data_IF_540081996906
#
_entry.id   IF_540081996906
#
_cell.length_a   1.000
_cell.length_b   1.000
_cell.length_c   1.000
_cell.angle_alpha   90.00
_cell.angle_beta   90.00
_cell.angle_gamma   90.00
#
_symmetry.space_group_name_H-M   'P 1'
#
loop_
_entity.id
_entity.type
_entity.pdbx_description
1 polymer ?
#
# COMPACT_ATOMS: atom_id res chain seq x y z
N UNK A 1 -78.68 -5.35 14.88
CA UNK A 1 -78.06 -4.99 13.89
C UNK A 1 -76.28 -3.98 14.57
N UNK A 2 -74.98 -4.96 13.91
CA UNK A 2 -74.08 -4.08 14.53
C UNK A 2 -73.11 -4.98 13.51
N UNK A 3 -72.72 -4.04 12.86
CA UNK A 3 -71.60 -4.31 11.47
C UNK A 3 -70.01 -4.40 11.96
N UNK A 4 -69.52 -5.46 11.94
CA UNK A 4 -67.71 -5.53 12.00
C UNK A 4 -67.64 -5.07 11.14
N UNK A 5 -66.14 -3.66 11.01
CA UNK A 5 -65.51 -3.54 10.36
C UNK A 5 -64.23 -4.25 9.96
N UNK A 6 -63.61 -4.79 9.62
CA UNK A 6 -62.91 -5.75 9.14
C UNK A 6 -61.55 -4.94 8.47
N UNK A 7 -60.27 -4.22 9.68
CA UNK A 7 -59.38 -3.47 9.21
C UNK A 7 -58.60 -4.73 8.44
N UNK A 8 -58.28 -4.29 7.46
CA UNK A 8 -57.45 -5.09 6.15
C UNK A 8 -55.90 -4.05 6.76
N UNK A 9 -54.66 -5.02 7.78
CA UNK A 9 -53.39 -4.47 7.84
C UNK A 9 -52.82 -4.86 6.59
N UNK A 10 -52.23 -3.85 5.69
CA UNK A 10 -51.11 -4.24 4.54
C UNK A 10 -49.71 -5.02 5.44
N UNK A 11 -49.56 -6.17 5.01
CA UNK A 11 -48.42 -7.10 4.96
C UNK A 11 -47.39 -6.06 4.21
N UNK A 12 -46.49 -4.94 5.51
CA UNK A 12 -45.65 -4.39 5.41
C UNK A 12 -44.50 -5.68 4.61
N UNK A 13 -43.94 -5.83 3.42
CA UNK A 13 -43.11 -6.18 2.57
C UNK A 13 -41.81 -6.16 2.89
N UNK A 14 -41.13 -6.84 3.89
CA UNK A 14 -39.68 -6.48 4.64
C UNK A 14 -38.68 -7.15 3.51
N UNK A 15 -38.46 -5.93 2.62
CA UNK A 15 -37.40 -6.47 1.53
C UNK A 15 -36.40 -6.65 2.25
N UNK A 16 -35.75 -7.49 2.64
CA UNK A 16 -34.39 -8.20 3.46
C UNK A 16 -33.48 -7.91 2.45
N UNK A 17 -32.60 -7.03 2.61
CA UNK A 17 -31.44 -6.85 1.37
C UNK A 17 -30.29 -7.73 2.36
N UNK A 18 -30.61 -8.98 2.08
CA UNK A 18 -29.33 -9.96 2.21
C UNK A 18 -28.35 -9.25 1.77
N UNK A 19 -27.04 -8.79 2.67
CA UNK A 19 -25.68 -8.49 2.10
C UNK A 19 -24.97 -9.88 2.04
N UNK A 20 -24.38 -10.17 0.89
CA UNK A 20 -24.46 -11.76 1.46
C UNK A 20 -22.83 -11.37 1.32
N UNK A 21 -22.23 -11.57 2.53
CA UNK A 21 -20.94 -11.13 2.97
C UNK A 21 -20.10 -12.60 2.36
N UNK A 22 -19.20 -12.45 1.58
CA UNK A 22 -18.20 -13.79 1.07
C UNK A 22 -17.11 -13.98 1.90
N UNK A 23 -17.36 -14.73 3.24
CA UNK A 23 -15.84 -14.87 3.71
C UNK A 23 -15.26 -15.90 3.15
N UNK A 24 -13.77 -15.75 3.10
CA UNK A 24 -12.51 -15.60 2.48
C UNK A 24 -12.33 -17.40 3.06
N UNK A 25 -13.60 -17.89 3.85
CA UNK A 25 -13.58 -19.22 4.42
C UNK A 25 -12.67 -20.19 3.88
N UNK A 26 -11.48 -20.40 4.23
CA UNK A 26 -10.54 -22.01 4.22
C UNK A 26 -9.36 -21.33 3.47
N UNK A 27 -8.56 -20.07 3.85
CA UNK A 27 -7.48 -20.29 3.76
C UNK A 27 -6.71 -19.60 1.98
N UNK A 28 -6.30 -18.66 1.92
CA UNK A 28 -5.59 -18.38 0.57
C UNK A 28 -4.66 -19.41 0.38
N UNK A 29 -4.74 -20.11 -1.40
CA UNK A 29 -3.80 -21.33 -1.46
C UNK A 29 -2.44 -20.90 -0.69
N UNK A 30 -1.95 -21.73 0.19
CA UNK A 30 -0.30 -21.41 0.75
C UNK A 30 -0.20 -22.08 -0.79
N UNK A 31 1.08 -21.25 -1.29
CA UNK A 31 1.15 -21.04 -2.95
C UNK A 31 2.99 -22.30 -2.35
N UNK A 32 3.76 -21.57 -1.94
CA UNK A 32 4.64 -22.55 -1.33
C UNK A 32 5.39 -21.98 -0.29
N UNK A 33 6.30 -22.94 0.15
CA UNK A 33 7.05 -22.53 1.69
C UNK A 33 8.42 -22.42 1.18
N UNK A 34 9.05 -21.47 1.93
CA UNK A 34 10.51 -20.96 1.94
C UNK A 34 11.07 -21.50 3.40
N UNK A 35 12.09 -22.20 3.77
CA UNK A 35 12.69 -22.93 4.20
C UNK A 35 13.67 -21.55 4.97
N UNK A 36 14.02 -21.91 6.58
CA UNK A 36 14.54 -21.13 7.30
C UNK A 36 15.76 -21.20 7.14
N UNK A 37 17.35 -20.31 6.53
CA UNK A 37 18.21 -20.59 6.62
C UNK A 37 19.07 -19.17 6.34
N UNK A 38 20.07 -19.03 5.71
CA UNK A 38 20.76 -17.85 5.36
C UNK A 38 21.16 -17.82 3.76
N UNK A 39 20.86 -18.97 3.13
CA UNK A 39 21.69 -19.12 1.71
C UNK A 39 20.27 -18.95 1.07
N UNK A 40 20.63 -18.00 -0.52
CA UNK A 40 19.37 -17.62 -1.19
C UNK A 40 18.31 -19.04 -1.69
N UNK A 41 17.07 -18.28 -1.52
CA UNK A 41 16.56 -19.08 -1.59
C UNK A 41 15.55 -20.04 -0.10
N UNK A 42 16.52 -19.08 1.12
CA UNK A 42 15.95 -19.29 2.10
C UNK A 42 15.66 -18.02 3.07
N UNK A 43 15.13 -18.07 4.13
CA UNK A 43 14.95 -16.88 5.17
C UNK A 43 15.17 -16.75 6.27
N UNK A 44 15.66 -15.71 6.85
CA UNK A 44 16.74 -16.18 8.05
C UNK A 44 15.70 -16.48 9.16
N UNK A 45 16.45 -16.74 10.21
CA UNK A 45 15.42 -17.47 11.18
C UNK A 45 15.30 -16.20 12.22
N UNK A 46 13.69 -16.06 12.49
CA UNK A 46 13.12 -15.19 13.34
C UNK A 46 13.40 -15.17 14.75
N UNK A 47 13.94 -13.69 15.42
CA UNK A 47 14.71 -13.95 16.43
C UNK A 47 13.81 -13.69 17.26
N UNK A 48 12.45 -12.61 17.43
CA UNK A 48 11.37 -12.86 17.66
C UNK A 48 10.10 -12.41 16.96
N UNK A 49 9.10 -12.87 17.56
CA UNK A 49 7.69 -12.92 17.26
C UNK A 49 6.99 -10.95 17.37
N UNK A 50 7.24 -10.27 17.52
CA UNK A 50 6.99 -9.17 17.88
C UNK A 50 7.35 -7.90 16.89
N UNK A 51 8.56 -8.47 16.17
CA UNK A 51 8.74 -7.07 15.39
C UNK A 51 9.20 -7.46 14.18
N UNK A 52 7.98 -7.25 13.13
CA UNK A 52 8.18 -7.36 11.64
C UNK A 52 7.75 -6.57 10.45
N UNK A 53 8.54 -5.24 10.58
CA UNK A 53 9.55 -4.46 9.35
C UNK A 53 10.16 -4.65 8.41
N UNK A 54 10.89 -5.97 9.00
CA UNK A 54 11.99 -6.32 7.89
C UNK A 54 11.55 -7.05 6.62
N UNK A 55 10.69 -7.40 6.45
CA UNK A 55 10.33 -7.63 4.87
C UNK A 55 8.94 -6.98 4.00
N UNK A 56 9.58 -6.86 2.72
CA UNK A 56 8.63 -6.51 2.29
C UNK A 56 8.08 -7.57 1.05
N UNK A 57 6.97 -7.83 0.89
CA UNK A 57 6.24 -8.63 -0.59
C UNK A 57 5.73 -7.79 -2.08
N UNK A 58 5.94 -8.52 -2.47
CA UNK A 58 5.28 -7.95 -4.06
C UNK A 58 4.95 -9.11 -4.82
N UNK A 59 3.28 -9.43 -5.67
CA UNK A 59 3.79 -10.06 -6.90
C UNK A 59 3.01 -9.55 -7.85
N UNK A 60 4.02 -9.86 -9.24
CA UNK A 60 4.01 -9.32 -10.15
C UNK A 60 3.94 -10.21 -11.48
N UNK A 61 3.17 -10.51 -12.59
CA UNK A 61 3.48 -11.25 -13.50
C UNK A 61 3.42 -12.58 -13.41
N UNK A 62 2.55 -13.36 -12.13
CA UNK A 62 2.83 -14.67 -11.18
C UNK A 62 4.36 -14.78 -10.39
N UNK A 63 5.32 -13.66 -10.59
CA UNK A 63 6.38 -13.70 -9.90
C UNK A 63 6.28 -13.42 -8.26
N UNK A 64 6.84 -14.38 -7.61
CA UNK A 64 6.66 -13.55 -6.21
C UNK A 64 8.22 -12.94 -5.73
N UNK A 65 8.10 -11.39 -5.09
CA UNK A 65 9.44 -11.01 -4.84
C UNK A 65 9.64 -10.30 -3.34
N UNK A 66 10.32 -11.21 -2.86
CA UNK A 66 10.75 -11.04 -1.39
C UNK A 66 11.76 -10.06 -1.41
N UNK A 67 11.41 -9.34 -0.19
CA UNK A 67 12.93 -8.03 0.28
C UNK A 67 12.71 -9.14 1.79
N UNK A 68 14.25 -9.77 2.16
CA UNK A 68 14.26 -9.35 3.66
C UNK A 68 15.49 -8.40 4.09
N UNK A 69 15.11 -7.09 4.58
CA UNK A 69 15.83 -5.85 4.40
C UNK A 69 17.09 -6.38 5.93
N UNK A 70 16.47 -7.39 6.93
CA UNK A 70 18.50 -7.58 7.60
C UNK A 70 18.94 -8.30 7.11
N UNK A 71 18.82 -8.91 5.75
CA UNK A 71 19.72 -9.98 5.16
C UNK A 71 20.19 -9.34 3.96
N UNK A 72 19.60 -7.43 3.73
CA UNK A 72 19.83 -7.37 2.47
C UNK A 72 19.75 -8.61 1.29
N UNK A 73 18.94 -8.48 1.49
CA UNK A 73 18.38 -9.76 0.23
C UNK A 73 17.07 -9.44 -0.80
N UNK A 74 17.25 -9.60 -1.73
CA UNK A 74 15.94 -9.47 -2.75
C UNK A 74 16.03 -11.02 -3.41
N UNK A 75 14.85 -11.46 -3.38
CA UNK A 75 14.65 -12.95 -3.82
C UNK A 75 13.62 -13.14 -4.80
N UNK A 76 13.08 -13.59 -5.98
CA UNK A 76 12.33 -13.97 -6.79
C UNK A 76 12.30 -15.04 -6.86
N UNK A 77 10.67 -15.49 -6.95
CA UNK A 77 10.49 -17.04 -6.97
C UNK A 77 9.48 -16.93 -8.07
N UNK A 78 9.05 -18.26 -8.93
CA UNK A 78 8.08 -18.06 -9.33
C UNK A 78 6.97 -18.53 -8.88
N UNK A 79 5.37 -19.22 -9.23
CA UNK A 79 4.36 -19.11 -8.47
C UNK A 79 4.57 -20.47 -7.56
N UNK A 80 5.21 -21.61 -8.32
CA UNK A 80 5.51 -22.70 -7.38
C UNK A 80 7.02 -22.94 -6.54
N UNK A 81 7.53 -21.47 -5.99
CA UNK A 81 8.38 -21.62 -5.31
C UNK A 81 9.69 -21.96 -4.91
N UNK A 82 9.81 -21.81 -6.72
CA UNK A 82 11.40 -22.27 -7.15
C UNK A 82 11.78 -20.70 -7.07
N UNK A 83 13.44 -20.79 -6.82
CA UNK A 83 14.35 -19.65 -7.12
C UNK A 83 14.57 -19.04 -8.31
N UNK A 84 14.07 -18.26 -8.68
CA UNK A 84 15.04 -17.90 -10.09
C UNK A 84 16.04 -16.80 -10.16
N UNK A 85 16.24 -16.03 -9.22
CA UNK A 85 16.89 -15.05 -9.09
C UNK A 85 17.16 -14.38 -7.88
N UNK A 86 18.29 -13.86 -6.99
CA UNK A 86 18.61 -13.35 -5.70
C UNK A 86 19.55 -12.26 -6.25
N UNK A 87 19.20 -11.24 -5.37
CA UNK A 87 20.51 -9.90 -5.14
C UNK A 87 20.74 -9.71 -3.83
N UNK A 88 21.91 -9.81 -3.38
CA UNK A 88 22.38 -9.71 -2.49
C UNK A 88 24.05 -9.37 -2.33
N UNK A 89 24.16 -8.73 -1.26
CA UNK A 89 26.03 -7.85 -1.09
C UNK A 89 27.01 -9.37 -1.47
N UNK A 90 27.98 -9.28 -1.59
CA UNK A 90 28.80 -10.90 -2.46
C UNK A 90 29.37 -11.29 -1.51
N UNK A 91 28.49 -11.99 -0.41
CA UNK A 91 28.93 -13.29 0.69
C UNK A 91 28.97 -14.35 -0.24
N UNK A 92 27.99 -14.43 -1.28
CA UNK A 92 28.10 -15.89 -1.95
C UNK A 92 28.91 -15.89 -3.36
N UNK A 93 29.22 -17.00 -3.65
CA UNK A 93 29.86 -17.06 -4.86
C UNK A 93 28.51 -17.52 -5.82
N UNK A 94 28.47 -17.25 -7.05
CA UNK A 94 27.67 -17.07 -7.89
C UNK A 94 27.44 -19.06 -8.40
N UNK A 95 26.25 -19.72 -8.23
CA UNK A 95 25.63 -20.98 -8.72
C UNK A 95 25.69 -21.07 -9.83
N UNK A 96 25.81 -21.80 -11.31
CA UNK A 96 25.57 -21.61 -12.71
C UNK A 96 24.08 -21.66 -12.30
N UNK A 97 23.53 -22.87 -11.97
CA UNK A 97 22.49 -22.79 -11.52
C UNK A 97 20.69 -21.75 -11.16
N UNK A 98 21.56 -21.12 -10.24
CA UNK A 98 21.22 -20.03 -9.26
C UNK A 98 21.46 -18.60 -9.83
N UNK A 99 20.74 -18.05 -10.14
CA UNK A 99 21.36 -16.50 -10.91
C UNK A 99 21.35 -15.63 -9.60
N UNK A 100 22.28 -15.46 -8.80
CA UNK A 100 22.64 -14.90 -8.04
C UNK A 100 23.36 -13.56 -8.23
N UNK A 101 23.50 -11.95 -8.41
CA UNK A 101 23.64 -11.08 -8.58
C UNK A 101 24.09 -10.31 -6.95
N UNK A 102 25.41 -9.57 -7.36
CA UNK A 102 26.07 -8.80 -6.30
C UNK A 102 25.66 -7.78 -6.61
N UNK A 103 24.86 -6.95 -5.70
CA UNK A 103 24.78 -5.22 -5.49
C UNK A 103 24.89 -5.12 -3.75
N UNK A 104 25.89 -4.04 -4.09
CA UNK A 104 26.24 -3.31 -2.85
C UNK A 104 24.82 -2.66 -1.93
N UNK A 105 23.88 -3.26 -1.14
CA UNK A 105 22.65 -2.61 -0.96
C UNK A 105 23.22 -2.37 1.06
N UNK A 106 22.90 -1.03 1.01
CA UNK A 106 22.95 -0.31 2.51
C UNK A 106 22.05 -1.12 3.98
N UNK A 107 20.90 -0.43 3.05
CA UNK A 107 19.35 -1.24 3.98
C UNK A 107 18.29 -1.09 3.06
N UNK A 108 18.34 -2.24 2.38
CA UNK A 108 16.89 -2.66 1.36
C UNK A 108 15.72 -1.93 2.38
N UNK A 109 14.79 -1.22 2.07
CA UNK A 109 13.28 -1.25 2.54
C UNK A 109 12.05 -1.62 1.88
N UNK A 110 12.43 -1.35 0.68
CA UNK A 110 11.06 -2.04 0.18
C UNK A 110 11.16 -2.06 -1.65
N UNK A 111 10.57 -2.63 -2.39
CA UNK A 111 10.20 -2.96 -3.70
C UNK A 111 9.44 -2.82 -4.76
N UNK A 112 9.24 -2.48 -5.62
CA UNK A 112 8.18 -2.66 -6.56
C UNK A 112 8.28 -2.93 -8.05
N UNK A 113 8.25 -4.20 -8.49
CA UNK A 113 8.34 -4.74 -9.85
C UNK A 113 7.43 -4.17 -10.69
N UNK A 114 8.24 -4.12 -11.81
CA UNK A 114 7.41 -3.45 -13.15
C UNK A 114 6.84 -4.42 -14.15
N UNK A 115 7.14 -3.85 -15.57
CA UNK A 115 7.34 -5.06 -16.63
C UNK A 115 8.58 -5.32 -16.73
N UNK A 116 9.07 -4.43 -16.57
CA UNK A 116 10.66 -4.40 -17.34
C UNK A 116 11.77 -4.06 -17.00
N UNK A 117 11.54 -3.67 -15.31
CA UNK A 117 12.80 -3.89 -14.60
C UNK A 117 12.08 -3.60 -13.24
N UNK A 118 12.88 -4.04 -11.94
CA UNK A 118 12.48 -3.94 -10.12
C UNK A 118 13.35 -2.51 -9.92
N UNK A 119 12.26 -1.36 -8.84
CA UNK A 119 12.55 -0.89 -8.22
C UNK A 119 12.86 -1.18 -6.73
N UNK A 120 13.99 -0.83 -6.03
CA UNK A 120 14.70 -1.18 -4.86
C UNK A 120 14.65 0.29 -3.90
N UNK A 121 14.30 0.36 -3.02
CA UNK A 121 14.63 1.61 -1.67
C UNK A 121 15.17 0.80 -1.41
N UNK A 122 16.47 1.99 -0.84
CA UNK A 122 17.40 1.34 -0.35
C UNK A 122 17.82 2.60 0.57
N UNK A 123 18.23 2.40 2.08
CA UNK A 123 18.42 3.44 2.84
C UNK A 123 19.77 3.52 3.07
N UNK A 124 20.46 4.85 3.00
CA UNK A 124 21.48 5.06 3.01
C UNK A 124 22.10 5.10 4.30
N UNK A 125 23.67 4.59 4.89
CA UNK A 125 24.27 4.83 6.23
C UNK A 125 24.06 6.39 6.22
N UNK A 126 23.76 6.85 7.78
CA UNK A 126 23.48 8.19 7.89
C UNK A 126 24.88 8.84 7.99
N UNK A 127 25.92 8.27 7.81
CA UNK A 127 26.82 9.18 7.15
C UNK A 127 27.19 9.73 5.85
N UNK A 128 26.44 9.08 5.03
CA UNK A 128 26.44 9.30 3.60
C UNK A 128 24.94 10.51 3.57
N UNK A 129 24.14 10.62 4.20
CA UNK A 129 22.95 11.38 4.37
C UNK A 129 23.52 12.99 3.81
N UNK A 130 22.85 13.45 3.22
CA UNK A 130 22.46 14.87 2.90
C UNK A 130 21.61 15.63 3.62
N UNK A 131 21.52 16.53 4.54
CA UNK A 131 20.54 17.43 5.49
C UNK A 131 20.47 18.68 4.23
N UNK A 132 19.35 19.09 4.03
CA UNK A 132 18.91 20.20 3.73
C UNK A 132 18.20 21.55 4.83
N UNK A 133 19.10 22.55 5.52
CA UNK A 133 18.79 23.05 6.57
C UNK A 133 17.65 24.27 6.16
N UNK A 134 17.21 24.29 4.85
CA UNK A 134 16.51 25.45 4.47
C UNK A 134 15.08 24.85 4.77
N UNK A 135 14.79 23.34 4.19
CA UNK A 135 13.02 22.67 3.91
C UNK A 135 13.52 22.07 5.02
N UNK A 136 14.55 21.55 6.06
CA UNK A 136 14.51 20.52 6.86
C UNK A 136 14.16 19.01 6.64
N UNK A 137 15.40 19.04 5.28
CA UNK A 137 14.86 17.41 4.66
C UNK A 137 15.99 17.36 4.46
N UNK A 138 16.14 15.53 5.37
CA UNK A 138 17.05 14.68 5.10
C UNK A 138 17.51 13.97 3.69
N UNK A 139 18.18 13.52 3.07
CA UNK A 139 18.04 13.26 1.60
C UNK A 139 18.94 11.43 1.78
N UNK A 140 18.69 10.55 2.55
CA UNK A 140 19.70 9.11 2.57
C UNK A 140 18.50 8.26 2.09
N UNK A 141 17.78 7.91 1.00
CA UNK A 141 17.07 7.40 0.56
C UNK A 141 17.58 6.92 -1.15
N UNK A 142 18.66 6.06 -1.77
CA UNK A 142 18.87 5.50 -2.64
C UNK A 142 18.06 4.51 -3.55
N UNK A 143 17.73 4.77 -5.01
CA UNK A 143 16.86 3.98 -6.06
C UNK A 143 17.58 3.11 -6.33
N UNK A 144 17.16 1.87 -6.40
CA UNK A 144 18.30 1.13 -7.69
C UNK A 144 16.99 0.57 -8.69
N UNK A 145 17.04 1.19 -9.78
CA UNK A 145 16.64 0.11 -10.99
C UNK A 145 17.16 -0.97 -11.45
N UNK A 146 16.50 -2.39 -11.14
CA UNK A 146 17.27 -3.68 -11.65
C UNK A 146 16.52 -3.78 -12.92
N UNK A 147 17.35 -3.53 -14.37
CA UNK A 147 16.67 -3.61 -15.34
C UNK A 147 16.67 -5.51 -15.44
N UNK A 148 16.11 -5.63 -16.47
CA UNK A 148 15.88 -7.49 -17.04
C UNK A 148 17.06 -8.26 -17.50
N UNK A 149 17.84 -6.92 -18.33
CA UNK A 149 19.29 -6.85 -18.73
C UNK A 149 20.17 -7.37 -18.25
N UNK A 150 20.18 -7.22 -16.74
CA UNK A 150 21.22 -7.02 -15.65
C UNK A 150 22.02 -5.98 -15.10
N UNK A 151 21.46 -4.86 -16.04
CA UNK A 151 22.49 -3.12 -15.99
C UNK A 151 21.68 -3.11 -14.34
N UNK A 152 22.01 -2.73 -13.89
CA UNK A 152 21.87 -1.98 -12.82
C UNK A 152 22.10 0.09 -12.62
N UNK A 153 21.04 0.53 -12.47
CA UNK A 153 21.10 1.87 -12.53
C UNK A 153 20.78 2.70 -11.14
N UNK A 154 20.92 4.10 -11.05
CA UNK A 154 20.71 4.49 -9.72
C UNK A 154 19.97 5.79 -9.98
N UNK A 155 18.76 5.86 -9.52
CA UNK A 155 17.96 6.76 -9.77
C UNK A 155 18.35 8.09 -8.42
N UNK A 156 17.83 9.22 -9.03
CA UNK A 156 17.80 10.39 -7.82
C UNK A 156 17.59 11.16 -8.13
N UNK A 157 16.92 12.48 -7.59
CA UNK A 157 16.27 13.62 -8.05
C UNK A 157 15.98 14.06 -9.27
N UNK A 158 17.46 14.72 -9.94
CA UNK A 158 17.43 14.84 -11.41
C UNK A 158 17.34 14.01 -11.68
N UNK A 159 17.53 12.60 -11.66
CA UNK A 159 17.54 11.93 -12.75
C UNK A 159 18.77 10.47 -12.48
N UNK A 160 18.98 10.29 -13.54
CA UNK A 160 20.10 8.93 -13.17
C UNK A 160 21.54 9.52 -12.37
N UNK A 161 21.86 8.74 -11.29
CA UNK A 161 22.93 9.19 -10.67
C UNK A 161 23.11 10.80 -9.62
N UNK A 162 21.35 10.87 -9.98
CA UNK A 162 21.24 12.35 -9.03
C UNK A 162 21.25 11.98 -7.25
N UNK A 163 20.45 13.08 -6.90
CA UNK A 163 20.71 13.19 -5.13
C UNK A 163 19.60 12.37 -4.68
N UNK A 164 20.14 11.72 -4.02
CA UNK A 164 19.37 10.58 -2.97
C UNK A 164 17.74 11.42 -2.81
N UNK A 165 16.87 10.70 -2.58
CA UNK A 165 15.62 10.90 -1.96
C UNK A 165 15.22 10.90 -0.45
N UNK A 166 14.56 11.85 0.03
CA UNK A 166 13.85 12.01 1.37
C UNK A 166 13.38 10.62 1.52
N UNK A 167 12.77 10.23 2.93
CA UNK A 167 12.45 8.96 3.57
C UNK A 167 11.22 8.67 2.47
N UNK A 168 10.91 7.48 1.60
CA UNK A 168 10.08 7.32 0.69
C UNK A 168 9.43 6.70 1.06
N UNK A 169 7.86 7.04 1.24
CA UNK A 169 6.81 6.55 1.67
C UNK A 169 6.22 5.46 0.74
N UNK A 170 6.40 6.04 -1.10
CA UNK A 170 5.97 4.52 -1.71
C UNK A 170 6.19 4.90 -2.81
N UNK A 171 5.80 4.32 -3.61
CA UNK A 171 6.73 4.29 -5.22
C UNK A 171 5.87 3.97 -6.24
N UNK A 172 4.93 4.60 -7.09
CA UNK A 172 3.70 3.78 -8.30
C UNK A 172 4.39 4.38 -9.64
N UNK A 173 4.39 3.04 -10.28
CA UNK A 173 5.03 2.51 -11.27
C UNK A 173 3.83 2.61 -12.58
N UNK A 174 2.94 3.39 -13.55
CA UNK A 174 2.24 2.89 -14.43
C UNK A 174 2.48 1.95 -15.00
N UNK A 175 1.81 1.72 -16.58
CA UNK A 175 1.85 0.77 -17.49
C UNK A 175 2.59 1.13 -18.69
N UNK A 176 3.04 2.54 -18.79
CA UNK A 176 4.08 3.02 -19.27
C UNK A 176 5.40 2.71 -18.75
N UNK A 177 5.66 2.40 -17.57
CA UNK A 177 7.12 2.38 -16.97
C UNK A 177 7.31 3.60 -16.62
N UNK A 178 6.55 4.91 -16.19
CA UNK A 178 6.74 5.92 -15.82
C UNK A 178 6.69 5.66 -14.29
N UNK A 179 7.34 6.39 -13.40
CA UNK A 179 7.78 6.54 -12.13
C UNK A 179 7.17 7.58 -11.36
N UNK A 180 6.64 7.22 -10.37
CA UNK A 180 6.45 8.37 -9.46
C UNK A 180 7.26 7.72 -8.14
N UNK A 181 8.20 8.14 -7.52
CA UNK A 181 8.72 8.19 -6.02
C UNK A 181 8.00 9.24 -5.27
N UNK A 182 7.70 9.21 -3.80
CA UNK A 182 6.43 9.39 -3.40
C UNK A 182 7.26 9.62 -2.17
N UNK A 183 7.75 10.74 -1.37
CA UNK A 183 8.51 10.83 -0.17
C UNK A 183 7.88 12.17 0.61
N UNK A 184 8.32 11.70 2.27
CA UNK A 184 7.23 12.08 3.39
C UNK A 184 8.53 13.64 3.34
N UNK A 185 7.48 14.89 3.61
CA UNK A 185 8.24 16.03 4.66
C UNK A 185 7.27 16.55 5.52
N UNK A 186 7.71 17.82 5.79
CA UNK A 186 7.08 18.22 7.21
C UNK A 186 5.87 18.55 7.06
N UNK A 187 5.39 18.96 5.95
CA UNK A 187 3.98 19.30 5.53
C UNK A 187 2.55 18.54 4.63
N UNK A 188 3.77 17.09 4.36
CA UNK A 188 2.86 16.59 3.61
C UNK A 188 3.97 15.73 2.27
N UNK A 189 3.60 14.97 1.57
CA UNK A 189 4.64 14.47 0.67
C UNK A 189 4.83 15.22 -0.91
N UNK A 190 6.24 14.83 -0.75
CA UNK A 190 7.03 15.59 -2.50
C UNK A 190 7.21 14.37 -3.36
N UNK A 191 6.04 14.55 -4.43
CA UNK A 191 6.20 13.52 -5.56
C UNK A 191 7.09 13.73 -6.55
N UNK A 192 8.39 12.86 -6.59
CA UNK A 192 8.90 13.16 -7.98
C UNK A 192 8.61 11.80 -9.31
N UNK A 193 8.64 12.45 -10.50
CA UNK A 193 8.18 11.96 -11.45
C UNK A 193 9.01 11.71 -12.86
N UNK A 194 9.57 10.64 -13.44
CA UNK A 194 10.02 10.21 -14.37
C UNK A 194 9.41 9.44 -15.56
N UNK A 195 10.11 9.56 -16.47
CA UNK A 195 9.37 8.82 -18.04
C UNK A 195 10.04 7.54 -18.11
N UNK A 196 9.70 6.66 -18.90
CA UNK A 196 10.27 5.60 -18.63
C UNK A 196 11.58 5.35 -19.51
N UNK A 197 12.40 6.75 -19.77
CA UNK A 197 13.63 6.56 -19.89
C UNK A 197 14.59 7.54 -18.44
N UNK A 198 14.05 7.47 -17.19
CA UNK A 198 14.38 7.50 -16.00
C UNK A 198 14.91 9.38 -15.96
N UNK A 199 14.08 10.22 -17.31
CA UNK A 199 13.84 11.49 -16.92
C UNK A 199 13.25 12.41 -16.05
N UNK A 200 13.27 13.17 -15.29
CA UNK A 200 12.10 13.84 -14.25
C UNK A 200 11.48 14.82 -15.38
N UNK A 201 10.00 14.92 -14.31
CA UNK A 201 8.84 15.08 -15.54
C UNK A 201 8.14 15.83 -14.21
N UNK A 202 8.09 15.99 -13.42
CA UNK A 202 7.40 16.79 -12.02
C UNK A 202 8.29 16.75 -11.06
N UNK A 203 8.09 17.55 -10.29
CA UNK A 203 8.35 17.30 -8.93
C UNK A 203 7.41 18.01 -8.08
N UNK A 204 6.16 18.02 -7.14
CA UNK A 204 5.15 18.11 -6.83
C UNK A 204 4.77 18.13 -5.03
N UNK A 205 4.51 19.07 -4.65
CA UNK A 205 4.48 18.95 -3.25
C UNK A 205 2.73 18.83 -3.14
N UNK A 206 2.05 18.16 -2.16
CA UNK A 206 1.14 17.74 -1.89
C UNK A 206 0.99 17.98 -0.22
N UNK A 207 -0.15 18.49 0.28
CA UNK A 207 -0.26 20.11 1.40
C UNK A 207 -1.37 20.09 1.35
N UNK A 208 -1.60 20.73 2.54
CA UNK A 208 -2.88 21.32 2.74
C UNK A 208 -3.36 22.29 2.27
N UNK A 209 -2.19 23.09 1.33
CA UNK A 209 -2.59 24.36 0.14
C UNK A 209 -3.13 23.99 -1.04
N UNK A 210 -2.07 22.84 -1.52
CA UNK A 210 -2.90 21.84 -2.82
C UNK A 210 -4.33 21.25 -2.60
N UNK A 211 -4.62 21.03 -1.36
CA UNK A 211 -5.97 20.80 -1.33
C UNK A 211 -6.82 21.51 -1.36
N UNK A 212 -6.47 23.05 -1.44
CA UNK A 212 -7.43 24.24 -0.90
C UNK A 212 -8.51 23.98 0.30
N UNK A 213 -7.89 23.48 1.32
CA UNK A 213 -9.24 23.10 2.43
C UNK A 213 -9.27 24.45 2.88
N UNK A 214 -10.16 24.89 3.02
CA UNK A 214 -11.10 26.24 3.75
C UNK A 214 -10.24 26.45 5.04
N UNK A 215 -9.48 27.72 5.69
CA UNK A 215 -8.97 27.62 6.68
C UNK A 215 -9.59 27.38 8.49
N UNK A 216 -11.13 27.83 8.14
CA UNK A 216 -12.01 26.95 9.22
C UNK A 216 -12.24 25.65 9.18
N UNK A 217 -12.34 24.96 8.52
CA UNK A 217 -12.06 23.62 8.91
C UNK A 217 -10.80 22.77 9.03
N UNK A 218 -9.66 23.67 9.08
CA UNK A 218 -7.86 23.27 9.67
C UNK A 218 -7.99 24.16 11.03
N UNK A 219 -8.61 24.97 11.44
CA UNK A 219 -8.82 25.39 12.37
C UNK A 219 -10.06 24.43 13.81
N UNK A 220 -11.67 23.72 12.80
CA UNK A 220 -12.24 22.91 13.68
C UNK A 220 -11.47 21.17 13.74
N UNK A 221 -10.39 21.24 12.91
CA UNK A 221 -10.32 19.47 12.27
C UNK A 221 -8.84 19.70 12.38
N UNK A 222 -8.00 18.79 13.18
CA UNK A 222 -6.85 17.77 12.59
C UNK A 222 -7.08 16.88 11.51
N UNK A 223 -6.86 17.41 10.14
CA UNK A 223 -6.74 16.77 8.86
C UNK A 223 -5.19 16.40 8.83
N UNK A 224 -5.50 15.56 8.81
CA UNK A 224 -4.08 14.31 8.05
C UNK A 224 -4.23 13.76 6.56
N UNK A 225 -2.77 13.81 5.55
CA UNK A 225 -3.05 13.55 4.27
C UNK A 225 -2.12 11.94 4.68
N UNK A 226 -3.08 10.81 4.26
CA UNK A 226 -2.50 9.39 4.72
C UNK A 226 -1.98 8.80 3.41
N UNK A 227 -2.73 9.05 2.56
CA UNK A 227 -2.24 8.57 1.09
C UNK A 227 -2.26 9.49 -0.03
N UNK A 228 -1.26 9.42 -1.02
CA UNK A 228 -1.02 9.96 -2.37
C UNK A 228 -0.24 8.65 -3.11
N UNK A 229 -1.23 9.01 -4.22
CA UNK A 229 -1.15 8.32 -5.55
C UNK A 229 -1.21 8.66 -6.48
N UNK A 230 0.32 8.56 -7.69
CA UNK A 230 0.15 9.33 -9.39
C UNK A 230 0.62 8.24 -9.67
N UNK A 231 -0.31 8.89 -11.10
CA UNK A 231 -0.64 7.66 -12.22
C UNK A 231 0.04 8.78 -13.58
N UNK A 232 1.43 8.88 -13.83
CA UNK A 232 2.21 9.98 -14.00
C UNK A 232 1.70 10.39 -15.75
N UNK A 233 1.24 8.91 -16.15
CA UNK A 233 0.88 8.80 -18.07
C UNK A 233 -0.38 9.44 -18.18
N UNK A 234 -1.07 9.27 -17.33
CA UNK A 234 -2.47 10.15 -16.80
C UNK A 234 -2.93 11.73 -16.67
N UNK A 235 -1.22 11.77 -15.66
CA UNK A 235 -1.23 13.13 -15.09
C UNK A 235 -2.50 13.10 -13.86
N UNK A 236 -2.98 11.68 -13.13
CA UNK A 236 -4.30 12.25 -12.10
C UNK A 236 -3.04 11.71 -10.87
N UNK A 237 -3.54 12.64 -9.93
CA UNK A 237 -3.22 12.41 -8.33
C UNK A 237 -3.93 11.98 -7.53
N UNK A 238 -4.26 11.49 -6.87
CA UNK A 238 -5.21 10.54 -5.95
C UNK A 238 -4.56 10.98 -4.55
N UNK A 239 -5.45 11.76 -3.47
CA UNK A 239 -5.36 12.29 -2.06
C UNK A 239 -6.09 11.84 -1.41
N UNK A 240 -5.93 10.78 -0.14
CA UNK A 240 -6.43 10.00 0.64
C UNK A 240 -6.39 11.27 1.99
N UNK A 241 -7.53 11.74 2.11
CA UNK A 241 -7.58 12.77 3.20
C UNK A 241 -8.47 11.91 5.02
N UNK A 242 -7.99 12.42 5.87
CA UNK A 242 -8.83 11.81 7.20
C UNK A 242 -8.79 13.23 7.59
N UNK A 243 -9.98 13.36 8.53
CA UNK A 243 -10.76 14.51 9.41
C UNK A 243 -11.25 14.41 10.82
N UNK A 244 -9.84 14.60 11.66
CA UNK A 244 -10.35 14.38 13.27
C UNK A 244 -10.93 15.13 14.14
N UNK A 245 -11.78 14.98 14.50
CA UNK A 245 -12.61 15.81 15.98
C UNK A 245 -12.32 15.66 17.34
N UNK A 246 -11.15 16.55 17.96
CA UNK A 246 -11.61 16.56 18.93
C UNK A 246 -12.40 16.32 19.90
N UNK A 247 -12.53 15.28 20.79
CA UNK A 247 -13.80 14.75 22.00
C UNK A 247 -13.34 15.33 22.62
N UNK A 248 -12.33 15.67 23.33
CA UNK A 248 -11.90 15.44 24.71
C UNK A 248 -11.55 13.97 25.60
N UNK A 249 -10.34 14.20 26.60
CA UNK A 249 -10.21 13.15 27.52
C UNK A 249 -11.43 12.78 28.45
N UNK A 250 -12.78 12.02 27.79
CA UNK A 250 -13.32 12.07 29.24
C UNK A 250 -12.70 10.81 30.12
N UNK A 251 -12.55 10.75 31.31
CA UNK A 251 -11.51 10.30 32.27
C UNK A 251 -12.05 8.73 32.36
N UNK A 252 -13.16 8.29 31.79
CA UNK A 252 -13.63 7.02 32.13
C UNK A 252 -13.75 5.79 30.47
N UNK A 253 -13.15 6.92 29.57
CA UNK A 253 -12.78 5.80 28.46
C UNK A 253 -11.07 5.84 28.05
N UNK A 254 -10.92 4.85 27.47
CA UNK A 254 -9.48 4.71 26.86
C UNK A 254 -9.11 5.60 25.69
N UNK A 255 -9.96 5.87 24.88
CA UNK A 255 -9.60 7.04 23.93
C UNK A 255 -9.32 7.65 23.48
N UNK A 256 -7.94 8.03 22.44
CA UNK A 256 -7.22 8.86 22.45
C UNK A 256 -7.98 10.34 22.25
N UNK A 257 -8.64 10.62 22.33
CA UNK A 257 -9.75 11.83 22.75
C UNK A 257 -10.27 12.73 21.16
N UNK A 258 -9.80 11.26 20.03
CA UNK A 258 -10.13 11.90 18.55
C UNK A 258 -11.12 11.17 18.02
N UNK A 259 -11.60 11.30 17.25
CA UNK A 259 -12.70 10.86 16.56
C UNK A 259 -12.86 11.20 15.11
N UNK A 260 -12.90 9.95 14.18
CA UNK A 260 -12.94 10.41 12.67
C UNK A 260 -13.90 11.03 12.16
N UNK A 261 -14.09 12.39 11.91
CA UNK A 261 -15.38 13.31 11.58
C UNK A 261 -15.40 13.04 10.26
N UNK A 262 -14.06 13.03 9.54
CA UNK A 262 -14.59 12.57 7.26
C UNK A 262 -13.52 11.76 6.95
N UNK A 263 -13.47 11.30 5.70
CA UNK A 263 -12.60 10.97 5.12
C UNK A 263 -12.57 11.14 3.56
N UNK A 264 -12.13 11.63 3.33
CA UNK A 264 -12.31 12.03 1.51
C UNK A 264 -11.19 11.16 0.45
N UNK A 265 -11.55 11.20 -0.86
CA UNK A 265 -10.19 11.04 -1.90
C UNK A 265 -10.78 11.62 -2.75
N UNK A 266 -9.26 12.78 -3.26
CA UNK A 266 -9.47 13.97 -3.84
C UNK A 266 -8.68 13.53 -5.13
N UNK A 267 -9.15 13.76 -6.43
CA UNK A 267 -8.86 13.36 -7.42
C UNK A 267 -8.36 14.77 -8.67
N UNK A 268 -7.39 14.54 -8.51
CA UNK A 268 -6.15 15.88 -9.20
C UNK A 268 -5.70 15.74 -10.31
N UNK A 269 -6.07 16.72 -11.23
CA UNK A 269 -5.30 16.39 -13.18
C UNK A 269 -4.99 17.79 -13.22
N UNK A 270 -3.97 17.55 -14.38
CA UNK A 270 -3.39 18.44 -14.82
C UNK A 270 -4.50 19.46 -15.84
N UNK A 271 -4.51 20.51 -15.46
CA UNK A 271 -5.44 21.53 -16.51
C UNK A 271 -4.53 22.00 -17.75
N UNK A 272 -5.43 23.13 -17.77
CA UNK A 272 -4.71 23.53 -19.68
C UNK A 272 -3.71 24.62 -19.06
N UNK A 273 -3.63 25.10 -17.97
CA UNK A 273 -2.50 26.23 -17.45
C UNK A 273 -0.96 25.02 -16.84
N UNK A 274 -1.09 23.87 -17.36
CA UNK A 274 -0.16 22.94 -16.70
C UNK A 274 -0.17 22.94 -15.36
N UNK A 275 -1.17 23.38 -14.21
CA UNK A 275 -1.03 23.28 -13.35
C UNK A 275 -2.15 22.11 -12.31
N UNK A 276 -1.76 21.43 -11.00
CA UNK A 276 -2.80 20.16 -10.60
C UNK A 276 -3.93 21.24 -9.78
N UNK A 277 -5.01 20.74 -10.33
CA UNK A 277 -6.20 20.84 -10.37
C UNK A 277 -7.39 19.65 -9.70
N UNK A 278 -8.13 20.08 -7.93
CA UNK A 278 -8.89 19.31 -7.92
C UNK A 278 -10.09 19.11 -8.74
N UNK A 279 -10.23 17.93 -9.01
CA UNK A 279 -11.35 17.49 -10.26
C UNK A 279 -12.49 16.90 -9.78
N UNK A 280 -12.45 16.05 -8.92
CA UNK A 280 -13.74 15.43 -7.57
C UNK A 280 -13.03 15.22 -6.02
N UNK A 281 -13.70 15.15 -5.58
CA UNK A 281 -13.72 14.77 -3.75
C UNK A 281 -14.53 13.81 -3.46
N UNK A 282 -13.99 12.37 -3.61
CA UNK A 282 -15.01 11.49 -3.09
C UNK A 282 -15.15 11.22 -2.25
N UNK A 283 -16.13 11.03 -1.78
CA UNK A 283 -16.86 10.83 0.18
C UNK A 283 -16.81 9.30 0.22
N UNK A 284 -15.63 9.08 1.77
CA UNK A 284 -15.15 7.84 1.17
C UNK A 284 -16.54 6.98 2.87
N UNK A 285 -16.80 5.94 2.69
CA UNK A 285 -17.97 6.08 3.72
C UNK A 285 -17.55 5.88 5.58
N UNK A 286 -18.68 5.41 6.09
CA UNK A 286 -17.83 5.58 7.72
C UNK A 286 -18.87 4.21 8.16
N UNK A 287 -18.62 4.08 9.44
CA UNK A 287 -19.06 3.17 10.29
C UNK A 287 -19.32 1.87 9.75
N UNK A 288 -18.80 1.18 9.17
CA UNK A 288 -18.59 -0.01 7.99
C UNK A 288 -18.80 -0.90 8.89
N UNK A 289 -18.52 -0.91 10.20
CA UNK A 289 -18.32 -2.00 11.31
C UNK A 289 -19.96 -1.60 11.72
N UNK A 290 -20.93 -3.03 12.26
CA UNK A 290 -22.17 -3.20 12.90
C UNK A 290 -22.07 -2.72 14.14
N UNK A 291 -21.36 -2.07 14.67
CA UNK A 291 -20.47 -2.24 16.11
C UNK A 291 -20.47 -0.38 16.54
N UNK A 292 -21.44 0.25 15.48
CA UNK A 292 -21.17 1.70 15.16
C UNK A 292 -19.89 2.65 14.95
N UNK A 293 -19.01 1.91 15.45
CA UNK A 293 -17.49 2.67 15.39
C UNK A 293 -16.92 3.14 14.09
N UNK A 294 -16.28 4.66 14.21
CA UNK A 294 -15.51 4.64 12.97
C UNK A 294 -14.35 3.94 12.11
N UNK A 295 -14.52 3.36 11.05
CA UNK A 295 -14.23 2.33 10.55
C UNK A 295 -12.77 3.82 9.69
N UNK A 296 -11.42 3.41 10.05
CA UNK A 296 -10.35 4.12 9.32
C UNK A 296 -10.09 3.40 7.46
N UNK A 297 -10.63 3.82 6.39
CA UNK A 297 -10.35 3.53 5.50
C UNK A 297 -8.89 3.43 4.77
N UNK A 298 -8.29 2.72 4.83
CA UNK A 298 -7.00 2.17 4.23
C UNK A 298 -7.26 1.87 2.50
N UNK A 299 -6.94 3.15 1.13
CA UNK A 299 -6.56 2.82 -0.16
C UNK A 299 -6.06 1.81 -0.65
N UNK A 300 -6.30 0.74 -0.57
CA UNK A 300 -4.89 -0.15 -1.51
C UNK A 300 -4.54 -0.07 -2.87
N UNK A 301 -5.87 0.48 -3.54
CA UNK A 301 -5.20 0.62 -5.07
C UNK A 301 -6.49 1.42 -5.68
N UNK A 302 -6.30 1.41 -6.98
CA UNK A 302 -7.00 2.59 -7.66
C UNK A 302 -7.41 1.74 -8.80
N UNK A 303 -8.08 1.20 -9.37
CA UNK A 303 -8.07 0.12 -10.74
C UNK A 303 -9.43 0.31 -11.62
N UNK A 304 -8.88 0.63 -13.09
CA UNK A 304 -10.46 0.69 -13.96
C UNK A 304 -11.44 1.79 -13.12
N UNK A 305 -11.38 2.80 -12.73
CA UNK A 305 -12.82 3.77 -11.95
C UNK A 305 -12.79 2.75 -10.83
N UNK A 306 -12.41 1.88 -9.94
CA UNK A 306 -12.93 1.16 -8.73
C UNK A 306 -11.85 1.62 -8.14
N UNK A 307 -12.12 1.77 -6.41
CA UNK A 307 -11.32 1.88 -5.51
C UNK A 307 -11.27 0.94 -4.59
N UNK A 308 -10.19 -0.23 -4.03
CA UNK A 308 -10.21 -0.67 -3.32
C UNK A 308 -9.65 -0.33 -2.03
N UNK A 309 -10.10 -0.55 -1.38
CA UNK A 309 -9.94 -0.30 0.26
C UNK A 309 -9.79 -1.48 1.38
N UNK A 310 -9.36 -1.30 2.36
CA UNK A 310 -9.36 -1.92 4.06
C UNK A 310 -9.64 -0.83 5.18
N UNK A 311 -10.25 -2.07 5.82
CA UNK A 311 -10.37 -1.56 7.44
C UNK A 311 -10.33 -2.73 8.50
N UNK A 312 -9.54 -2.04 9.26
CA UNK A 312 -9.30 -3.43 9.94
C UNK A 312 -10.74 -3.41 11.19
N UNK A 313 -10.80 -4.57 11.26
CA UNK A 313 -12.21 -4.93 12.40
C UNK A 313 -11.62 -5.05 13.90
N UNK A 314 -11.66 -4.05 15.50
CA UNK A 314 -11.50 -4.10 16.15
C UNK A 314 -11.15 -5.61 17.12
N UNK A 315 -12.02 -6.35 16.73
CA UNK A 315 -12.52 -7.87 17.79
C UNK A 315 -11.26 -8.57 16.89
N UNK A 316 -9.83 -8.60 16.94
CA UNK A 316 -8.98 -9.51 16.16
C UNK A 316 -9.03 -9.57 14.76
N UNK A 317 -7.31 -9.26 14.54
CA UNK A 317 -7.26 -10.01 13.78
C UNK A 317 -7.46 -10.15 11.86
N UNK A 318 -8.73 -9.46 11.86
CA UNK A 318 -9.60 -9.58 10.75
C UNK A 318 -9.87 -8.03 9.45
N UNK A 319 -9.27 -8.07 8.01
CA UNK A 319 -9.11 -7.11 7.37
C UNK A 319 -10.86 -7.05 6.15
N UNK A 320 -11.46 -6.59 6.12
CA UNK A 320 -12.38 -6.10 5.29
C UNK A 320 -12.21 -5.53 4.26
N UNK A 321 -11.73 -6.22 2.95
CA UNK A 321 -11.27 -5.32 1.55
C UNK A 321 -12.75 -4.92 1.07
N UNK A 322 -12.69 -3.68 0.92
CA UNK A 322 -13.77 -3.06 -0.30
C UNK A 322 -13.74 -2.99 -1.79
N UNK A 323 -14.56 -3.39 -2.48
CA UNK A 323 -14.52 -3.03 -4.03
C UNK A 323 -15.73 -1.40 -3.91
N UNK A 324 -15.24 -0.44 -4.02
CA UNK A 324 -15.68 1.18 -3.68
C UNK A 324 -15.62 1.49 -5.28
N UNK A 325 -16.87 1.99 -5.78
CA UNK A 325 -17.08 2.70 -7.40
C UNK A 325 -16.04 3.95 -7.13
N UNK A 326 -16.26 5.07 -8.15
CA UNK A 326 -15.47 6.57 -7.81
C UNK A 326 -16.42 7.05 -7.51
N UNK A 327 -17.94 7.17 -6.71
CA UNK A 327 -18.74 7.73 -6.21
C UNK A 327 -18.44 7.65 -4.96
N UNK A 328 -17.41 6.31 -3.72
CA UNK A 328 -17.09 5.81 -2.89
C UNK A 328 -18.21 5.20 -2.10
N UNK A 329 -19.22 4.59 -3.12
CA UNK A 329 -20.53 3.56 -2.76
C UNK A 329 -19.64 2.16 -2.43
N UNK A 330 -19.93 1.18 -2.24
CA UNK A 330 -19.61 -0.05 -1.76
C UNK A 330 -19.85 -1.09 -2.96
N UNK A 331 -19.87 -1.74 -3.46
CA UNK A 331 -20.39 -2.56 -4.53
C UNK A 331 -20.17 -4.36 -4.27
N UNK A 332 -18.95 -4.42 -4.18
CA UNK A 332 -18.46 -5.87 -3.05
C UNK A 332 -17.62 -5.46 -2.46
N UNK A 333 -17.90 -6.56 -0.75
CA UNK A 333 -16.91 -6.37 0.14
C UNK A 333 -16.82 -8.02 0.35
N UNK A 334 -15.55 -8.43 0.98
CA UNK A 334 -15.00 -9.40 1.71
C UNK A 334 -14.31 -9.57 2.94
N UNK A 335 -14.21 -10.36 3.73
CA UNK A 335 -13.41 -10.22 5.38
C UNK A 335 -12.42 -11.33 4.58
N UNK A 336 -11.31 -10.30 4.74
CA UNK A 336 -10.55 -11.45 5.03
C UNK A 336 -9.86 -11.94 6.83
N UNK A 337 -9.63 -13.02 6.65
CA UNK A 337 -9.68 -13.80 8.24
C UNK A 337 -7.91 -14.22 8.63
N UNK A 338 -7.63 -13.33 9.34
CA UNK A 338 -5.91 -13.68 9.91
C UNK A 338 -5.98 -15.04 10.51
N UNK A 339 -5.14 -16.00 10.15
CA UNK A 339 -4.71 -17.14 10.86
C UNK A 339 -4.02 -17.11 11.86
N UNK A 340 -4.99 -17.77 13.40
CA UNK A 340 -4.62 -17.17 14.68
C UNK A 340 -3.00 -17.75 15.34
N UNK A 341 -2.51 -18.70 14.63
CA UNK A 341 -1.24 -19.70 14.79
C UNK A 341 -0.35 -19.23 14.07
N UNK A 342 -0.20 -18.16 13.18
CA UNK A 342 0.82 -17.84 12.13
C UNK A 342 1.29 -16.27 12.69
N UNK A 343 2.46 -15.80 12.07
CA UNK A 343 2.81 -14.39 12.73
C UNK A 343 3.13 -13.92 11.33
N UNK A 344 2.12 -12.71 11.23
CA UNK A 344 2.46 -11.47 9.78
C UNK A 344 3.47 -11.27 9.75
N UNK A 345 4.37 -10.92 8.67
CA UNK A 345 5.49 -10.53 8.42
C UNK A 345 5.49 -9.48 7.29
N UNK A 346 4.62 -9.38 6.61
CA UNK A 346 4.32 -8.77 5.83
C UNK A 346 3.41 -8.52 4.45
N UNK A 347 2.72 -7.70 4.27
CA UNK A 347 1.39 -7.85 2.62
C UNK A 347 1.52 -6.93 1.40
N UNK A 348 1.03 -6.98 0.71
CA UNK A 348 0.77 -6.69 -0.68
C UNK A 348 -0.43 -6.71 -1.57
N UNK A 349 -0.80 -5.88 -2.22
CA UNK A 349 -1.77 -5.65 -3.40
C UNK A 349 -1.19 -5.35 -4.24
N UNK A 350 -1.10 -6.01 -5.16
CA UNK A 350 -0.65 -5.82 -6.54
C UNK A 350 -1.86 -5.48 -7.91
N UNK A 351 -1.24 -4.26 -9.01
CA UNK A 351 -2.03 -3.76 -9.56
C UNK A 351 -2.91 -4.53 -10.62
N UNK A 352 -2.67 -5.94 -10.59
CA UNK A 352 -3.27 -6.89 -11.14
C UNK A 352 -4.43 -7.59 -9.96
N UNK A 353 -4.49 -6.94 -8.90
CA UNK A 353 -5.41 -7.56 -8.08
C UNK A 353 -5.07 -8.73 -7.25
N UNK A 354 -3.82 -9.07 -7.10
CA UNK A 354 -3.74 -9.98 -6.52
C UNK A 354 -3.26 -9.35 -4.92
N UNK A 355 -3.74 -9.89 -3.63
CA UNK A 355 -3.27 -9.79 -2.52
C UNK A 355 -2.37 -10.76 -2.21
N UNK A 356 -1.19 -10.48 -1.34
CA UNK A 356 -0.32 -11.50 -1.46
C UNK A 356 0.22 -11.02 0.07
N UNK A 357 0.41 -12.20 0.94
CA UNK A 357 0.78 -12.42 2.19
C UNK A 357 1.77 -13.25 2.89
N UNK A 358 2.91 -12.55 3.89
CA UNK A 358 3.89 -13.67 4.24
C UNK A 358 3.72 -14.13 5.44
N UNK A 359 3.83 -15.38 5.93
CA UNK A 359 3.25 -15.98 7.56
C UNK A 359 4.37 -16.69 7.75
N UNK A 360 4.66 -16.16 8.83
CA UNK A 360 6.05 -17.02 9.73
C UNK A 360 5.34 -18.09 9.82
N UNK A 361 6.03 -19.40 9.87
CA UNK A 361 5.56 -20.65 10.39
C UNK A 361 6.73 -21.44 11.02
N UNK A 362 6.33 -21.93 12.11
CA UNK A 362 7.28 -22.87 13.17
C UNK A 362 8.90 -23.80 12.37
N UNK A 363 8.79 -23.95 10.89
CA UNK A 363 9.76 -24.52 10.50
C UNK A 363 10.18 -23.65 8.66
N UNK A 364 10.02 -22.57 8.68
CA UNK A 364 9.82 -21.47 7.66
C UNK A 364 8.97 -20.54 7.47
N UNK A 365 8.69 -19.60 6.29
CA UNK A 365 8.17 -18.66 5.98
C UNK A 365 6.97 -19.46 4.78
N UNK A 366 5.56 -19.05 4.49
CA UNK A 366 4.69 -19.50 3.86
C UNK A 366 4.19 -18.07 3.15
N UNK A 367 3.89 -18.53 1.89
CA UNK A 367 3.73 -16.83 0.85
C UNK A 367 2.06 -17.98 0.55
N UNK A 368 1.01 -16.82 0.79
CA UNK A 368 -0.45 -16.99 0.87
C UNK A 368 -0.63 -15.93 -0.65
N UNK A 369 -1.70 -16.37 -1.29
CA UNK A 369 -2.13 -15.44 -2.99
C UNK A 369 -3.61 -15.16 -2.33
N UNK A 370 -4.07 -14.10 -3.18
CA UNK A 370 -5.87 -14.30 -3.59
C UNK A 370 -5.79 -13.42 -4.82
N UNK A 371 -6.44 -13.91 -5.44
CA UNK A 371 -6.78 -13.17 -6.92
C UNK A 371 -8.24 -12.23 -6.50
N UNK A 372 -8.33 -11.12 -5.78
CA UNK A 372 -9.29 -10.01 -5.46
C UNK A 372 -9.55 -9.82 -6.86
N UNK A 373 -9.92 -9.60 -7.97
CA UNK A 373 -10.42 -9.58 -8.95
C UNK A 373 -11.29 -10.65 -9.32
N UNK A 374 -10.88 -11.83 -9.10
CA UNK A 374 -11.82 -12.64 -9.14
C UNK A 374 -12.84 -12.48 -7.93
N UNK A 375 -12.10 -13.00 -6.95
CA UNK A 375 -13.33 -12.11 -5.41
C UNK A 375 -14.19 -11.43 -5.75
N UNK A 376 -13.63 -10.36 -5.95
CA UNK A 376 -14.57 -9.21 -6.29
C UNK A 376 -15.15 -8.34 -7.00
N UNK A 377 -15.15 -9.36 -8.31
CA UNK A 377 -15.41 -9.11 -9.52
C UNK A 377 -15.07 -7.84 -10.26
N UNK A 378 -13.81 -7.40 -10.10
CA UNK A 378 -13.20 -6.63 -10.70
C UNK A 378 -13.20 -6.22 -12.24
#
# INVERSE_FOLDING_TARGET
MRKFYKIYIPSLFFIIISCNHKTLNELGEKQFKIPFGTLPGEITPLENKFNNSSFDIKTYNGLVYIVEAKANKLMIFNSYGKLIQAYQNGIFKTNHDLKIKEIDFEGIQAIYPSKDFIIVSDKLDYRKAKFDKKENIAYFTKIFILNKDLSVEVLGQEGKNGTPFPQVYDINIDDGNHIAIITIYSEGYIIYSYDNNLLPLYKIYVNKYMLKIPEEETKKYNISIDKVFFEVNKKIIYVKTTYYENIGTNENINDLGVRIKNQYLHKISLNNNKEFEIKDKIILPKNLLDDQQESFINIIGIQKDRIIASTNIKNLLNTLIWNLDINGQIKEQMILIEPTNLTFLAESLSKDGILSILYGEKSGVSVYWWNLNTLLKL
#
